data_IF_025684249423
#
_entry.id   IF_025684249423
#
_cell.length_a   1.000
_cell.length_b   1.000
_cell.length_c   1.000
_cell.angle_alpha   90.00
_cell.angle_beta   90.00
_cell.angle_gamma   90.00
#
_symmetry.space_group_name_H-M   'P 1'
#
loop_
_entity.id
_entity.type
_entity.pdbx_description
1 polymer ?
#
# COMPACT_ATOMS: atom_id res chain seq x y z
N UNK A 1 3.12 -10.60 -0.02
CA UNK A 1 3.24 -9.46 0.73
C UNK A 1 4.39 -8.80 -0.57
N UNK A 2 3.89 -7.48 -0.61
CA UNK A 2 4.90 -6.80 -2.09
C UNK A 2 5.63 -5.40 -1.27
N UNK A 3 6.86 -5.10 -1.60
CA UNK A 3 7.61 -4.08 -0.79
C UNK A 3 8.04 -3.28 -2.25
N UNK A 4 8.36 -2.01 -1.65
CA UNK A 4 8.69 -1.03 -3.13
C UNK A 4 9.46 -0.22 -1.93
N UNK A 5 10.86 0.25 -2.89
CA UNK A 5 11.63 0.85 -2.49
C UNK A 5 12.02 2.24 -3.27
N UNK A 6 12.03 3.39 -2.65
CA UNK A 6 12.23 4.50 -3.18
C UNK A 6 13.39 5.01 -2.71
N UNK A 7 14.32 5.29 -3.48
CA UNK A 7 15.46 6.26 -3.24
C UNK A 7 14.56 8.13 -2.32
N UNK A 8 15.20 8.34 -1.57
CA UNK A 8 14.50 9.51 -0.72
C UNK A 8 13.93 9.42 0.65
N UNK A 9 13.99 9.96 1.88
CA UNK A 9 13.03 9.62 2.96
C UNK A 9 12.06 9.55 2.88
N UNK A 10 10.85 9.18 3.29
CA UNK A 10 9.49 9.36 3.40
C UNK A 10 9.11 9.88 5.35
N UNK A 11 9.15 11.25 4.72
CA UNK A 11 8.65 12.26 6.07
C UNK A 11 7.22 12.59 6.63
N UNK A 12 6.09 11.48 5.99
CA UNK A 12 4.97 11.86 6.44
C UNK A 12 4.39 12.41 4.86
N UNK A 13 3.34 12.38 5.21
CA UNK A 13 1.99 12.95 4.32
C UNK A 13 2.16 14.37 3.87
N UNK A 14 2.40 14.69 2.63
CA UNK A 14 2.68 15.78 2.11
C UNK A 14 1.08 16.62 1.94
N UNK A 15 1.19 18.23 2.49
CA UNK A 15 -0.06 18.99 2.39
C UNK A 15 -0.70 18.75 0.78
N UNK A 16 -1.69 18.63 0.59
CA UNK A 16 -2.28 18.07 -0.39
C UNK A 16 -2.07 17.16 -1.61
N UNK A 17 -1.31 16.54 -0.84
CA UNK A 17 -0.85 14.68 -1.14
C UNK A 17 -2.07 13.89 -1.46
N UNK A 18 -3.02 13.17 -2.14
CA UNK A 18 -3.83 12.61 -2.37
C UNK A 18 -3.50 11.15 -2.48
N UNK A 19 -1.79 10.45 -2.75
CA UNK A 19 -1.87 9.51 -3.04
C UNK A 19 -1.87 8.26 -1.97
N UNK A 20 -1.39 8.52 -0.26
CA UNK A 20 -1.53 7.83 0.61
C UNK A 20 -3.10 7.74 0.90
N UNK A 21 -4.11 8.75 0.73
CA UNK A 21 -5.63 8.65 1.16
C UNK A 21 -6.51 8.19 -0.18
N UNK A 22 -5.79 7.94 -1.45
CA UNK A 22 -6.66 7.12 -2.33
C UNK A 22 -6.30 5.91 -2.45
N UNK A 23 -4.86 5.36 -1.98
CA UNK A 23 -4.23 4.18 -1.71
C UNK A 23 -5.18 3.23 -0.68
N UNK A 24 -5.10 3.88 0.81
CA UNK A 24 -5.71 3.52 1.88
C UNK A 24 -7.17 2.96 1.49
N UNK A 25 -7.93 4.14 0.64
CA UNK A 25 -9.67 3.80 0.21
C UNK A 25 -9.31 2.70 -1.03
N UNK A 26 -8.45 2.51 -1.67
CA UNK A 26 -8.99 1.46 -2.62
C UNK A 26 -8.44 0.07 -1.83
N UNK A 27 -7.45 -0.14 -1.15
CA UNK A 27 -7.58 -1.09 0.26
C UNK A 27 -8.75 -1.74 0.86
N UNK A 28 -9.46 -0.22 1.82
CA UNK A 28 -10.35 -0.89 2.01
C UNK A 28 -11.74 -1.62 0.86
N UNK A 29 -11.65 -1.05 0.16
CA UNK A 29 -12.92 -1.30 -0.78
C UNK A 29 -12.47 -2.74 -1.67
N UNK A 30 -11.20 -2.86 -1.98
CA UNK A 30 -11.08 -4.70 -2.36
C UNK A 30 -11.14 -5.50 -1.38
N UNK A 31 -10.29 -5.21 -0.12
CA UNK A 31 -10.04 -6.02 0.58
C UNK A 31 -10.50 -6.27 2.07
N UNK A 32 -11.82 -5.52 1.62
CA UNK A 32 -12.75 -5.18 3.25
C UNK A 32 -12.37 -4.51 4.33
N UNK A 33 -10.82 -4.30 4.04
CA UNK A 33 -9.77 -3.75 5.51
C UNK A 33 -8.83 -4.69 5.76
N UNK A 34 -8.95 -5.97 5.20
CA UNK A 34 -7.75 -6.63 5.36
C UNK A 34 -6.82 -7.15 5.07
N UNK A 35 -6.57 -6.05 4.18
CA UNK A 35 -5.44 -5.29 3.32
C UNK A 35 -4.25 -4.64 4.32
N UNK A 36 -2.88 -4.89 4.93
CA UNK A 36 -2.08 -3.93 5.42
C UNK A 36 -1.45 -3.18 4.72
N UNK A 37 -1.22 -1.81 4.79
CA UNK A 37 -0.36 -1.38 4.28
C UNK A 37 0.77 0.10 5.48
N UNK A 38 1.88 -0.21 5.17
CA UNK A 38 2.86 0.53 5.98
C UNK A 38 4.26 1.28 5.05
N UNK A 39 4.14 2.31 5.24
CA UNK A 39 5.05 3.53 4.48
C UNK A 39 6.09 4.09 5.45
N UNK A 40 7.45 3.83 5.38
CA UNK A 40 8.57 4.74 6.52
C UNK A 40 9.67 5.08 5.85
N UNK A 41 10.50 5.88 6.64
CA UNK A 41 11.96 6.33 5.87
C UNK A 41 12.55 5.00 6.49
N UNK A 42 13.74 4.74 5.62
CA UNK A 42 14.57 3.88 6.14
C UNK A 42 16.05 4.13 5.31
N UNK A 43 16.98 4.68 6.15
CA UNK A 43 18.24 5.05 5.83
C UNK A 43 18.20 5.83 4.36
N UNK A 44 17.37 6.86 4.93
CA UNK A 44 17.61 7.44 2.73
C UNK A 44 16.69 7.00 1.83
N UNK A 45 16.13 5.80 2.14
CA UNK A 45 15.18 5.08 1.49
C UNK A 45 13.65 5.61 1.79
N UNK A 46 12.76 5.31 1.16
CA UNK A 46 11.19 5.45 1.72
C UNK A 46 10.79 4.14 1.14
N UNK A 47 10.12 3.18 2.18
CA UNK A 47 10.28 1.91 2.00
C UNK A 47 8.50 1.75 1.74
N UNK A 48 7.75 0.94 1.48
CA UNK A 48 6.36 0.97 1.21
C UNK A 48 6.49 -0.31 1.88
N UNK A 49 5.24 -1.23 2.58
CA UNK A 49 5.09 -2.59 2.69
C UNK A 49 3.45 -2.68 2.35
N UNK A 50 3.10 -3.69 1.72
CA UNK A 50 1.46 -3.92 1.46
C UNK A 50 1.24 -5.14 1.60
N UNK A 51 0.44 -5.59 2.14
CA UNK A 51 0.31 -6.90 2.95
C UNK A 51 -1.29 -7.17 2.14
N UNK A 52 -1.58 -8.27 1.06
CA UNK A 52 -2.76 -8.13 1.18
C UNK A 52 -3.38 -9.83 1.64
N UNK A 53 -5.01 -10.11 2.00
CA UNK A 53 -5.05 -11.62 2.15
C UNK A 53 -5.03 -12.06 0.65
N UNK A 54 -4.79 -13.70 0.90
CA UNK A 54 -5.16 -14.46 -0.17
C UNK A 54 -6.53 -14.75 -0.55
N UNK A 55 -7.31 -13.86 -1.33
CA UNK A 55 -8.37 -14.12 -1.79
C UNK A 55 -8.58 -15.02 -2.99
N UNK A 56 -8.85 -16.10 -2.66
CA UNK A 56 -8.93 -17.13 -4.35
C UNK A 56 -9.25 -16.60 -5.84
N UNK A 57 -8.28 -16.71 -6.31
CA UNK A 57 -8.41 -16.29 -8.00
C UNK A 57 -9.88 -15.85 -7.96
N UNK A 58 -10.67 -15.03 -8.29
CA UNK A 58 -11.83 -14.30 -8.95
C UNK A 58 -12.07 -15.25 -10.05
N UNK A 59 -12.42 -16.17 -10.49
CA UNK A 59 -12.94 -16.58 -11.53
C UNK A 59 -12.18 -16.89 -13.05
N UNK A 60 -11.50 -17.93 -12.96
CA UNK A 60 -11.52 -18.69 -14.29
C UNK A 60 -12.84 -18.81 -15.29
N UNK A 61 -13.17 -17.97 -16.24
CA UNK A 61 -14.84 -18.58 -16.87
C UNK A 61 -14.41 -20.09 -17.17
N UNK A 62 -15.39 -20.51 -16.60
CA UNK A 62 -15.83 -22.18 -16.87
C UNK A 62 -16.19 -21.78 -18.37
#
# INVERSE_FOLDING_TARGET
MVEVRNPGEHRGERPGGQGLPQLRRRLALAYGGEATFRIEGAGGHTVARLELPLLPAAGEPC
#
